data_IF_979522328899
#
_entry.id   IF_979522328899
#
_cell.length_a   1.000
_cell.length_b   1.000
_cell.length_c   1.000
_cell.angle_alpha   90.00
_cell.angle_beta   90.00
_cell.angle_gamma   90.00
#
_symmetry.space_group_name_H-M   'P 1'
#
loop_
_entity.id
_entity.type
_entity.pdbx_description
1 polymer ?
#
# COMPACT_ATOMS: atom_id res chain seq x y z
N UNK A 1 -22.61 25.33 -8.94
CA UNK A 1 -21.32 24.69 -9.56
C UNK A 1 -21.71 22.93 -10.18
N UNK A 2 -21.95 22.89 -11.39
CA UNK A 2 -22.56 21.39 -11.37
C UNK A 2 -21.40 20.54 -11.45
N UNK A 3 -21.69 19.49 -10.31
CA UNK A 3 -20.97 18.10 -9.64
C UNK A 3 -21.14 17.48 -10.66
N UNK A 4 -19.49 16.69 -11.46
CA UNK A 4 -19.93 16.39 -12.78
C UNK A 4 -19.10 14.98 -12.41
N UNK A 5 -20.18 13.56 -12.50
CA UNK A 5 -19.61 12.49 -12.34
C UNK A 5 -17.67 12.37 -12.77
N UNK A 6 -17.00 11.41 -11.34
CA UNK A 6 -16.03 11.47 -11.47
C UNK A 6 -15.56 10.32 -12.49
N UNK A 7 -14.10 10.24 -13.69
CA UNK A 7 -13.90 9.60 -14.44
C UNK A 7 -12.98 8.20 -14.02
N UNK A 8 -12.98 7.37 -14.55
CA UNK A 8 -12.35 6.60 -13.96
C UNK A 8 -10.79 6.71 -13.58
N UNK A 9 -10.01 7.79 -14.36
CA UNK A 9 -8.61 8.49 -13.90
C UNK A 9 -9.06 9.41 -13.18
N UNK A 10 -9.93 9.99 -12.70
CA UNK A 10 -10.04 11.05 -11.64
C UNK A 10 -10.05 10.37 -10.33
N UNK A 11 -10.59 9.06 -10.49
CA UNK A 11 -10.71 7.86 -9.15
C UNK A 11 -9.33 7.66 -9.03
N UNK A 12 -8.35 7.35 -9.65
CA UNK A 12 -6.86 6.99 -9.70
C UNK A 12 -6.29 8.20 -8.84
N UNK A 13 -6.59 9.20 -9.30
CA UNK A 13 -5.88 10.62 -8.35
C UNK A 13 -6.49 11.10 -7.44
N UNK A 14 -7.74 10.86 -7.26
CA UNK A 14 -8.25 11.33 -5.77
C UNK A 14 -8.01 9.72 -4.68
N UNK A 15 -8.08 9.05 -5.25
CA UNK A 15 -7.67 8.04 -4.34
C UNK A 15 -6.17 8.22 -3.91
N UNK A 16 -5.35 8.44 -4.73
CA UNK A 16 -3.89 8.81 -4.57
C UNK A 16 -3.92 10.19 -3.45
N UNK A 17 -4.50 10.93 -3.74
CA UNK A 17 -4.67 12.35 -2.82
C UNK A 17 -5.47 11.42 -1.17
N UNK A 18 -5.98 10.46 -1.12
CA UNK A 18 -6.95 10.23 -0.08
C UNK A 18 -5.93 9.06 1.23
N UNK A 19 -4.47 9.28 0.99
CA UNK A 19 -3.85 8.16 2.00
C UNK A 19 -3.18 9.03 2.86
N UNK A 20 -3.40 8.86 4.33
CA UNK A 20 -2.72 10.12 5.67
C UNK A 20 -1.59 9.36 4.88
N UNK A 21 -0.16 10.85 5.35
CA UNK A 21 1.19 10.52 5.65
C UNK A 21 1.43 9.90 6.14
N UNK A 22 0.86 9.25 7.33
CA UNK A 22 1.55 7.74 7.98
C UNK A 22 1.38 6.71 7.50
N UNK A 23 0.62 6.31 6.41
CA UNK A 23 0.52 5.37 5.17
C UNK A 23 1.58 5.05 4.68
N UNK A 24 2.15 6.29 3.88
CA UNK A 24 3.53 6.29 3.22
C UNK A 24 4.55 5.87 4.37
N UNK A 25 4.73 6.59 5.52
CA UNK A 25 5.78 6.75 6.18
C UNK A 25 5.83 5.23 6.81
N UNK A 26 4.66 4.65 7.05
CA UNK A 26 5.03 3.61 7.38
C UNK A 26 5.36 2.00 6.26
N UNK A 27 4.85 2.68 4.91
CA UNK A 27 5.15 1.66 4.23
C UNK A 27 6.94 1.87 4.41
N UNK A 28 7.41 3.61 3.75
CA UNK A 28 8.56 3.64 3.34
C UNK A 28 9.29 3.19 4.12
N UNK A 29 9.40 2.98 6.12
CA UNK A 29 9.58 2.25 6.83
C UNK A 29 10.42 1.22 6.91
N UNK A 30 9.05 0.13 6.92
CA UNK A 30 8.97 -1.27 6.09
C UNK A 30 9.72 -1.54 5.20
N UNK A 31 9.55 -0.88 3.98
CA UNK A 31 10.52 -1.04 2.59
C UNK A 31 11.93 -1.04 3.14
N UNK A 32 12.31 0.13 3.71
CA UNK A 32 13.83 0.73 4.08
C UNK A 32 14.30 -0.40 4.90
N UNK A 33 13.77 -0.86 6.07
CA UNK A 33 14.16 -1.78 6.83
C UNK A 33 14.54 -3.27 6.11
N UNK A 34 13.14 -4.12 5.19
CA UNK A 34 13.30 -4.91 4.42
C UNK A 34 14.22 -4.68 3.24
N UNK A 35 14.71 -3.79 3.05
CA UNK A 35 15.17 -3.53 1.53
C UNK A 35 16.89 -4.80 1.48
N UNK A 36 16.67 -5.23 0.87
CA UNK A 36 17.90 -6.36 0.53
C UNK A 36 18.07 -6.49 -1.36
N UNK A 37 19.24 -6.21 -1.70
CA UNK A 37 19.35 -6.37 -3.31
C UNK A 37 18.17 -5.67 -4.37
N UNK A 38 17.70 -4.44 -4.30
CA UNK A 38 16.85 -3.95 -4.90
C UNK A 38 15.60 -4.33 -4.98
N UNK A 39 14.99 -5.43 -3.68
CA UNK A 39 13.98 -6.05 -3.21
C UNK A 39 13.51 -5.82 -1.63
N UNK A 40 12.54 -5.65 -1.71
CA UNK A 40 11.88 -6.11 -0.27
C UNK A 40 10.51 -6.37 0.17
N UNK A 41 10.78 -7.70 0.66
CA UNK A 41 9.71 -8.09 1.27
C UNK A 41 9.28 -8.47 2.42
N UNK A 42 7.89 -8.48 2.88
CA UNK A 42 7.22 -7.96 4.37
C UNK A 42 5.90 -8.47 4.54
N UNK A 43 5.21 -8.47 5.46
CA UNK A 43 3.68 -9.25 5.83
C UNK A 43 2.97 -8.06 5.85
N UNK A 44 1.71 -8.33 5.59
CA UNK A 44 0.51 -6.84 5.94
C UNK A 44 0.60 -6.47 7.45
N UNK A 45 0.95 -8.12 7.93
CA UNK A 45 1.38 -7.65 9.85
C UNK A 45 1.85 -6.97 10.11
N UNK A 46 2.87 -6.60 9.44
CA UNK A 46 4.05 -5.83 9.85
C UNK A 46 3.59 -4.36 9.79
N UNK A 47 3.39 -4.20 8.37
CA UNK A 47 3.29 -2.48 8.01
C UNK A 47 1.85 -2.12 8.83
N UNK A 48 1.05 -3.22 9.42
CA UNK A 48 -0.44 -2.27 9.84
C UNK A 48 0.05 -2.37 11.47
N UNK A 49 0.52 -3.10 11.67
CA UNK A 49 1.06 -2.61 12.88
C UNK A 49 1.95 -1.35 13.26
N UNK A 50 2.52 -1.50 12.09
CA UNK A 50 3.60 0.13 11.85
C UNK A 50 2.42 1.43 12.21
N UNK A 51 1.61 1.25 10.78
CA UNK A 51 0.56 2.10 10.74
C UNK A 51 -0.79 2.33 12.30
N UNK A 52 -0.66 1.01 13.06
CA UNK A 52 -1.08 1.42 14.26
C UNK A 52 -0.35 2.26 14.92
N UNK A 53 0.94 1.99 15.41
CA UNK A 53 1.89 2.64 16.17
C UNK A 53 2.19 4.13 15.60
N UNK A 54 1.46 4.83 14.18
CA UNK A 54 1.87 5.70 13.51
C UNK A 54 -0.08 6.40 14.16
N UNK A 55 -0.70 5.88 15.10
CA UNK A 55 -2.15 6.26 15.34
C UNK A 55 -3.29 6.08 14.38
N UNK A 56 -3.11 5.33 13.69
CA UNK A 56 -4.27 4.84 12.37
C UNK A 56 -4.63 3.40 13.16
N UNK A 57 -5.94 3.43 12.68
CA UNK A 57 -6.96 2.38 13.15
C UNK A 57 -7.14 1.13 12.43
N UNK A 58 -6.85 -0.11 12.70
CA UNK A 58 -6.64 -1.19 11.95
C UNK A 58 -8.07 -1.19 10.76
N UNK A 59 -9.00 -1.15 11.74
CA UNK A 59 -10.63 -1.03 11.01
C UNK A 59 -10.77 0.24 9.77
N UNK A 60 -10.07 1.21 9.97
CA UNK A 60 -9.83 2.30 9.04
C UNK A 60 -8.86 1.86 7.90
N UNK A 61 -8.06 0.98 8.34
CA UNK A 61 -6.59 1.19 7.37
C UNK A 61 -7.42 0.13 6.48
N UNK A 62 -8.32 -1.07 6.62
CA UNK A 62 -9.17 -1.76 5.87
C UNK A 62 -10.36 -1.31 5.04
N UNK A 63 -11.05 -0.85 5.69
CA UNK A 63 -12.48 0.20 5.68
C UNK A 63 -12.27 1.21 4.76
N UNK A 64 -11.18 1.80 4.45
CA UNK A 64 -10.41 2.97 3.32
C UNK A 64 -9.66 2.80 2.36
N UNK A 65 -9.56 1.17 2.33
CA UNK A 65 -8.26 0.78 1.58
C UNK A 65 -7.21 1.05 1.35
N UNK A 66 -6.85 1.56 2.81
CA UNK A 66 -5.09 2.20 2.42
C UNK A 66 -3.97 1.54 2.22
N UNK A 67 -4.27 0.16 1.94
CA UNK A 67 -3.22 -1.15 1.74
C UNK A 67 -3.26 -1.28 0.21
N UNK A 68 -4.21 -0.20 -0.77
CA UNK A 68 -4.41 0.46 -2.16
C UNK A 68 -3.38 0.52 -2.90
N UNK A 69 -1.84 0.59 -2.38
CA UNK A 69 -0.77 1.01 -2.46
C UNK A 69 0.07 1.40 -4.11
N UNK A 70 -0.03 -0.12 -4.55
CA UNK A 70 0.57 -0.67 -5.96
C UNK A 70 0.70 0.65 -6.72
N UNK A 71 -0.67 1.38 -7.04
CA UNK A 71 -0.43 2.19 -7.98
C UNK A 71 -0.04 3.56 -7.47
N UNK A 72 0.30 3.77 -6.43
CA UNK A 72 1.16 4.95 -6.15
C UNK A 72 2.64 4.67 -6.03
N UNK A 73 3.12 3.75 -5.22
CA UNK A 73 4.40 2.92 -5.71
C UNK A 73 4.82 2.72 -6.91
N UNK A 74 3.95 2.50 -7.93
CA UNK A 74 4.45 1.95 -9.14
C UNK A 74 4.51 3.27 -10.20
N UNK A 75 3.88 4.18 -9.84
CA UNK A 75 4.42 5.81 -10.61
C UNK A 75 5.84 6.40 -9.68
N UNK A 76 6.24 5.78 -8.63
CA UNK A 76 7.19 6.08 -8.22
C UNK A 76 8.76 5.42 -8.91
N UNK A 77 8.15 3.89 -9.32
CA UNK A 77 9.05 3.50 -10.40
C UNK A 77 9.49 1.90 -9.21
N UNK A 78 8.52 1.24 -8.52
CA UNK A 78 8.43 0.33 -8.06
C UNK A 78 7.75 -0.53 -8.96
N UNK A 79 7.91 -1.70 -8.33
CA UNK A 79 6.53 -3.07 -8.62
C UNK A 79 6.32 -3.42 -7.61
N UNK A 80 5.38 -3.37 -7.52
CA UNK A 80 4.75 -3.86 -6.61
C UNK A 80 3.91 -5.11 -6.37
N UNK A 81 4.01 -6.10 -5.91
CA UNK A 81 3.12 -7.38 -6.01
C UNK A 81 2.52 -7.41 -4.55
N UNK A 82 1.21 -7.97 -4.64
CA UNK A 82 0.35 -7.89 -3.31
C UNK A 82 0.19 -9.67 -3.29
N UNK A 83 0.57 -10.47 -2.77
CA UNK A 83 -0.12 -11.62 -2.36
C UNK A 83 -0.90 -11.91 -1.08
N UNK A 84 -2.32 -12.04 -1.58
CA UNK A 84 -3.52 -12.37 -0.48
C UNK A 84 -3.70 -13.79 -0.71
N UNK A 85 -3.40 -14.35 0.52
CA UNK A 85 -3.96 -15.86 0.56
C UNK A 85 -5.55 -15.84 0.13
N UNK A 86 -5.75 -16.72 -0.74
CA UNK A 86 -7.14 -17.24 -1.34
C UNK A 86 -7.83 -17.93 -0.18
N UNK A 87 -8.77 -18.63 -0.03
CA UNK A 87 -10.16 -18.52 1.03
C UNK A 87 -10.19 -19.85 1.45
N UNK A 88 -9.01 -20.56 1.12
CA UNK A 88 -8.86 -22.00 2.17
C UNK A 88 -7.39 -22.22 2.49
N UNK A 89 -6.51 -20.57 2.33
CA UNK A 89 -5.22 -20.89 2.89
C UNK A 89 -4.71 -20.31 3.63
N UNK A 90 -3.79 -20.64 4.72
CA UNK A 90 -3.90 -19.91 6.36
C UNK A 90 -2.49 -19.38 6.47
N UNK A 91 -1.98 -18.83 5.10
CA UNK A 91 -0.61 -18.12 5.07
C UNK A 91 -0.89 -16.47 5.28
N UNK A 92 -0.21 -15.85 5.55
CA UNK A 92 -0.33 -14.17 5.93
C UNK A 92 -0.18 -13.49 4.67
N UNK A 93 -0.76 -12.49 4.03
CA UNK A 93 -0.88 -11.56 3.08
C UNK A 93 0.86 -10.79 3.00
N UNK A 94 1.48 -10.80 2.08
CA UNK A 94 2.26 -10.22 1.78
C UNK A 94 2.71 -9.29 0.99
N UNK A 95 3.52 -8.54 0.81
CA UNK A 95 3.90 -7.45 -0.29
C UNK A 95 5.57 -7.52 -0.65
N UNK A 96 5.40 -7.84 -2.35
CA UNK A 96 6.96 -8.09 -2.50
C UNK A 96 6.96 -7.19 -3.77
N UNK A 97 7.63 -5.65 -2.93
CA UNK A 97 8.52 -4.44 -3.48
C UNK A 97 9.55 -5.00 -4.52
N UNK A 98 9.17 -4.23 -5.51
CA UNK A 98 10.80 -4.70 -6.41
C UNK A 98 11.29 -3.57 -7.41
N UNK A 99 12.58 -2.86 -7.51
CA UNK A 99 12.65 -1.70 -8.16
C UNK A 99 12.36 -2.52 -10.07
N UNK A 100 11.72 -1.36 -10.15
CA UNK A 100 11.41 -1.51 -11.67
C UNK A 100 12.44 -1.30 -12.62
N UNK A 101 13.17 -2.48 -12.78
CA UNK A 101 14.45 -2.40 -14.09
C UNK A 101 13.60 -1.65 -15.70
N UNK A 102 14.46 -0.81 -15.82
CA UNK A 102 14.08 -0.10 -17.05
C UNK A 102 14.47 -1.10 -18.04
#
# INVERSE_FOLDING_TARGET
MAVKPITPGDVAKQKGESFPDAVFEAFNETIAASFVDGCADFTVAEVVKLMVSKGLSEKDIFDRHWLDVEAVYEKAGWHVVYDKPGFNKSYEANFAFTVKRK
#
